data_IF_956724427574
#
_entry.id   IF_956724427574
#
_cell.length_a   1.000
_cell.length_b   1.000
_cell.length_c   1.000
_cell.angle_alpha   90.00
_cell.angle_beta   90.00
_cell.angle_gamma   90.00
#
_symmetry.space_group_name_H-M   'P 1'
#
loop_
_entity.id
_entity.type
_entity.pdbx_description
1 polymer ?
#
# COMPACT_ATOMS: atom_id res chain seq x y z
N UNK A 1 15.38 52.64 -12.98
CA UNK A 1 15.80 52.42 -14.37
C UNK A 1 15.14 51.05 -14.89
N UNK A 2 13.89 51.24 -15.88
CA UNK A 2 13.56 49.84 -16.47
C UNK A 2 14.01 49.40 -17.49
N UNK A 3 14.66 47.90 -17.40
CA UNK A 3 15.12 47.64 -19.13
C UNK A 3 13.85 46.87 -19.63
N UNK A 4 13.28 47.60 -20.58
CA UNK A 4 12.45 46.91 -21.76
C UNK A 4 13.10 46.22 -22.61
N UNK A 5 12.17 44.90 -22.88
CA UNK A 5 12.45 44.37 -24.18
C UNK A 5 13.61 43.47 -24.66
N UNK A 6 13.19 42.22 -25.43
CA UNK A 6 12.44 41.93 -26.90
C UNK A 6 12.25 41.05 -27.47
N UNK A 7 10.72 41.15 -27.39
CA UNK A 7 9.99 39.72 -27.98
C UNK A 7 10.45 39.79 -29.35
N UNK A 8 10.90 38.64 -29.94
CA UNK A 8 11.14 38.08 -31.63
C UNK A 8 10.03 37.09 -31.63
N UNK A 9 9.44 37.09 -32.52
CA UNK A 9 8.58 36.31 -33.30
C UNK A 9 9.34 35.69 -34.38
N UNK A 10 9.11 34.59 -35.21
CA UNK A 10 9.38 33.95 -36.45
C UNK A 10 8.04 33.08 -36.30
N UNK A 11 7.60 33.03 -37.91
CA UNK A 11 6.39 31.80 -38.37
C UNK A 11 7.59 31.46 -38.86
N UNK A 12 6.98 30.26 -39.86
CA UNK A 12 7.38 29.44 -41.07
C UNK A 12 7.14 27.76 -40.76
N UNK A 13 6.04 27.64 -40.88
CA UNK A 13 5.01 27.45 -42.38
C UNK A 13 5.32 25.55 -42.32
N UNK A 14 4.91 24.69 -42.34
CA UNK A 14 4.62 23.25 -43.40
C UNK A 14 5.14 22.58 -44.46
N UNK A 15 5.55 21.64 -44.05
CA UNK A 15 6.29 20.45 -44.99
C UNK A 15 5.54 19.16 -45.28
N UNK A 16 4.57 19.49 -46.32
CA UNK A 16 3.38 18.09 -46.71
C UNK A 16 4.41 17.20 -47.37
N UNK A 17 3.91 15.86 -47.02
CA UNK A 17 4.92 14.71 -47.74
C UNK A 17 4.13 13.42 -47.85
N UNK A 18 3.75 13.54 -49.02
CA UNK A 18 3.33 12.06 -50.32
C UNK A 18 2.28 11.52 -49.48
N UNK A 19 1.74 10.76 -50.42
CA UNK A 19 0.49 9.47 -50.78
C UNK A 19 2.02 8.51 -50.79
N UNK A 20 0.99 7.38 -50.01
CA UNK A 20 1.44 5.85 -50.69
C UNK A 20 0.02 5.17 -50.71
N UNK A 21 -0.48 4.65 -52.12
CA UNK A 21 -1.27 3.85 -52.65
C UNK A 21 -0.97 2.72 -52.12
N UNK A 22 -1.82 1.90 -51.72
CA UNK A 22 -1.47 0.59 -51.47
C UNK A 22 -3.04 -0.53 -51.26
N UNK A 23 -3.01 -1.44 -52.16
CA UNK A 23 -3.87 -2.05 -52.63
C UNK A 23 -5.14 -2.53 -51.64
N UNK A 24 -6.46 -2.49 -52.13
CA UNK A 24 -7.27 -3.36 -51.71
C UNK A 24 -7.44 -4.52 -51.37
N UNK A 25 -7.28 -5.56 -50.44
CA UNK A 25 -7.58 -6.75 -50.51
C UNK A 25 -8.96 -7.40 -49.24
N UNK A 26 -10.62 -7.75 -50.28
CA UNK A 26 -11.52 -7.97 -49.66
C UNK A 26 -11.19 -9.41 -48.59
N UNK A 27 -11.45 -9.01 -47.25
CA UNK A 27 -11.76 -10.31 -46.92
C UNK A 27 -12.82 -10.87 -46.34
N UNK A 28 -13.09 -11.53 -47.35
CA UNK A 28 -14.58 -12.72 -47.13
C UNK A 28 -14.89 -12.61 -45.59
N UNK A 29 -16.32 -12.58 -45.86
CA UNK A 29 -17.23 -12.89 -44.13
C UNK A 29 -17.17 -14.20 -44.07
N UNK A 30 -16.79 -14.92 -43.27
CA UNK A 30 -16.38 -15.90 -42.50
C UNK A 30 -17.13 -16.09 -41.25
N UNK A 31 -18.83 -16.75 -41.66
CA UNK A 31 -19.66 -17.31 -40.62
C UNK A 31 -18.72 -17.80 -39.17
N UNK A 32 -19.38 -17.05 -37.83
CA UNK A 32 -18.80 -17.09 -36.97
C UNK A 32 -19.49 -18.63 -36.61
N UNK A 33 -18.74 -19.68 -35.90
CA UNK A 33 -19.52 -20.83 -35.42
C UNK A 33 -19.55 -20.57 -34.04
N UNK A 34 -20.74 -20.62 -33.70
CA UNK A 34 -21.03 -20.25 -32.35
C UNK A 34 -20.27 -20.94 -31.32
N UNK A 35 -19.25 -20.06 -30.32
CA UNK A 35 -18.64 -20.53 -29.57
C UNK A 35 -19.55 -20.96 -28.75
N UNK A 36 -19.38 -22.16 -28.28
CA UNK A 36 -20.81 -22.65 -26.69
C UNK A 36 -19.86 -22.43 -25.40
N UNK A 37 -20.40 -21.71 -24.85
CA UNK A 37 -20.10 -21.99 -23.51
C UNK A 37 -18.77 -21.48 -23.18
N UNK A 38 -18.26 -20.36 -22.82
CA UNK A 38 -17.15 -19.92 -21.79
C UNK A 38 -18.05 -19.62 -20.92
N UNK A 39 -17.26 -20.83 -19.84
CA UNK A 39 -17.42 -20.69 -18.39
C UNK A 39 -16.97 -19.62 -17.70
N UNK A 40 -17.33 -18.57 -17.79
CA UNK A 40 -16.38 -17.27 -17.20
C UNK A 40 -15.83 -17.68 -15.88
N UNK A 41 -14.74 -17.95 -15.68
CA UNK A 41 -14.15 -18.08 -14.41
C UNK A 41 -14.12 -17.02 -13.76
N UNK A 42 -14.89 -16.93 -12.50
CA UNK A 42 -15.46 -15.59 -11.85
C UNK A 42 -13.66 -15.28 -11.68
N UNK A 43 -13.26 -13.93 -12.24
CA UNK A 43 -11.96 -13.02 -11.76
C UNK A 43 -12.20 -12.48 -10.63
N UNK A 44 -11.35 -13.63 -9.68
CA UNK A 44 -11.16 -13.27 -7.96
C UNK A 44 -11.36 -11.69 -8.05
N UNK A 45 -12.13 -10.88 -7.43
CA UNK A 45 -12.70 -9.26 -7.25
C UNK A 45 -11.33 -9.45 -6.70
N UNK A 46 -10.19 -8.98 -6.52
CA UNK A 46 -8.81 -8.31 -5.78
C UNK A 46 -9.65 -7.04 -4.93
N UNK A 47 -9.67 -7.22 -3.39
CA UNK A 47 -9.72 -6.15 -2.54
C UNK A 47 -8.89 -4.69 -2.59
N UNK A 48 -8.90 -3.78 -3.57
CA UNK A 48 -7.99 -2.96 -3.70
C UNK A 48 -7.54 -2.32 -2.26
N UNK A 49 -8.07 -2.67 -1.40
CA UNK A 49 -7.66 -1.84 -0.10
C UNK A 49 -6.26 -3.03 0.81
N UNK A 50 -6.85 -4.39 -0.06
CA UNK A 50 -5.67 -5.10 0.25
C UNK A 50 -4.86 -5.08 -0.16
N UNK A 51 -4.40 -4.91 -1.73
CA UNK A 51 -3.64 -4.34 -2.22
C UNK A 51 -2.50 -3.14 -1.89
N UNK A 52 -3.65 -1.96 -1.99
CA UNK A 52 -2.62 -0.56 -0.82
C UNK A 52 -1.63 -1.47 0.68
N UNK A 53 -2.63 -2.24 1.33
CA UNK A 53 -1.94 -2.44 2.43
C UNK A 53 -0.91 -2.77 2.40
N UNK A 54 -0.68 -4.09 1.20
CA UNK A 54 0.61 -4.74 0.52
C UNK A 54 1.58 -3.76 0.49
N UNK A 55 1.32 -2.89 -0.80
CA UNK A 55 2.26 -2.13 -0.71
C UNK A 55 2.61 -1.26 -0.31
N UNK A 56 1.73 -0.54 1.18
CA UNK A 56 2.06 -0.02 2.00
C UNK A 56 3.08 -0.39 2.95
N UNK A 57 2.61 -1.94 3.26
CA UNK A 57 3.73 -2.19 4.49
C UNK A 57 5.51 -2.30 3.68
N UNK A 58 5.12 -3.33 2.01
CA UNK A 58 6.54 -2.79 1.27
C UNK A 58 7.60 -1.65 1.31
N UNK A 59 5.84 -0.80 1.34
CA UNK A 59 6.92 0.86 1.18
C UNK A 59 7.61 1.11 2.45
N UNK A 60 6.30 0.52 3.90
CA UNK A 60 7.38 0.70 4.81
C UNK A 60 8.58 0.48 5.74
N UNK A 61 8.95 -0.97 4.87
CA UNK A 61 9.97 -1.66 4.97
C UNK A 61 10.93 -1.09 4.15
N UNK A 62 11.09 -0.58 3.42
CA UNK A 62 11.95 0.15 2.54
C UNK A 62 12.43 1.53 3.30
N UNK A 63 11.30 2.22 3.74
CA UNK A 63 11.71 3.72 4.28
C UNK A 63 12.17 2.86 5.86
N UNK A 64 12.06 2.34 6.39
CA UNK A 64 12.70 1.96 7.72
C UNK A 64 13.72 1.76 7.45
N UNK A 65 14.32 0.80 5.84
CA UNK A 65 15.85 -0.03 6.21
C UNK A 65 16.50 1.34 5.51
N UNK A 66 15.89 2.44 4.41
CA UNK A 66 16.61 3.47 4.27
C UNK A 66 16.45 4.56 5.33
N UNK A 67 16.25 4.53 6.55
CA UNK A 67 16.07 5.78 7.49
C UNK A 67 15.57 7.27 7.31
N UNK A 68 14.20 6.22 6.11
CA UNK A 68 13.62 7.57 5.74
C UNK A 68 12.48 7.64 7.16
N UNK A 69 12.75 8.46 8.40
CA UNK A 69 11.83 7.96 9.62
C UNK A 69 11.05 8.89 9.17
N UNK A 70 10.82 10.39 8.90
CA UNK A 70 10.15 11.16 8.90
C UNK A 70 9.08 10.27 7.84
N UNK A 71 9.43 10.53 6.76
CA UNK A 71 8.28 9.46 5.66
C UNK A 71 7.58 9.04 6.05
N UNK A 72 8.26 7.61 6.70
CA UNK A 72 7.80 7.00 7.68
C UNK A 72 6.54 7.39 8.91
N UNK A 73 6.69 8.28 9.08
CA UNK A 73 5.78 8.66 10.38
C UNK A 73 4.74 9.35 9.73
N UNK A 74 5.15 10.22 8.22
CA UNK A 74 3.85 10.57 7.76
C UNK A 74 3.07 10.32 7.20
N UNK A 75 3.49 9.01 6.47
CA UNK A 75 2.56 7.77 5.72
C UNK A 75 1.83 6.86 6.70
N UNK A 76 2.39 6.58 7.92
CA UNK A 76 1.92 5.03 8.66
C UNK A 76 1.13 6.00 9.98
N UNK A 77 1.35 7.25 10.36
CA UNK A 77 0.91 7.29 11.46
C UNK A 77 -0.47 8.33 11.36
N UNK A 78 -1.23 8.14 11.92
CA UNK A 78 -2.50 8.98 11.60
C UNK A 78 -2.18 10.43 11.81
N UNK A 79 -3.06 11.66 11.50
CA UNK A 79 -2.76 12.91 11.51
C UNK A 79 -2.66 13.21 13.12
N UNK A 80 -4.32 12.89 13.39
CA UNK A 80 -4.12 13.16 15.44
C UNK A 80 -3.04 12.69 16.14
N UNK A 81 -2.54 11.34 15.89
CA UNK A 81 -1.55 10.40 17.01
C UNK A 81 0.10 11.16 16.34
N UNK A 82 0.05 11.42 14.76
CA UNK A 82 1.53 12.18 14.48
C UNK A 82 1.70 13.38 15.43
N UNK A 83 0.71 14.07 15.37
CA UNK A 83 0.65 15.46 16.51
C UNK A 83 0.95 14.89 17.61
N UNK A 84 1.04 13.89 18.48
CA UNK A 84 1.07 13.93 19.70
C UNK A 84 2.42 13.62 19.49
N UNK A 85 3.14 12.23 18.79
CA UNK A 85 4.51 12.13 18.65
C UNK A 85 5.54 13.53 18.37
N UNK A 86 5.10 14.37 17.43
CA UNK A 86 5.76 15.43 17.36
C UNK A 86 6.04 16.20 18.46
N UNK A 87 5.11 15.89 19.22
CA UNK A 87 5.05 16.84 20.61
C UNK A 87 6.14 16.44 21.39
N UNK A 88 6.06 15.12 21.16
CA UNK A 88 7.12 14.27 22.23
C UNK A 88 8.58 13.94 21.93
N UNK A 89 8.54 14.10 20.69
CA UNK A 89 10.06 14.07 20.15
C UNK A 89 10.35 15.38 19.60
N UNK A 90 10.08 16.76 19.89
CA UNK A 90 10.24 17.87 19.73
C UNK A 90 11.63 18.39 20.74
N UNK A 91 13.02 18.38 19.98
CA UNK A 91 13.72 19.56 20.67
C UNK A 91 14.10 20.48 20.10
N UNK A 92 14.74 21.92 20.09
CA UNK A 92 15.28 23.02 20.16
C UNK A 92 15.06 23.29 18.66
N UNK A 93 13.39 23.31 18.70
CA UNK A 93 13.16 24.24 17.03
C UNK A 93 12.91 23.54 15.99
N UNK A 94 13.26 21.82 15.92
CA UNK A 94 12.59 20.68 15.20
C UNK A 94 12.40 19.30 15.80
N UNK A 95 11.85 18.76 15.39
CA UNK A 95 11.17 16.96 15.66
C UNK A 95 12.09 15.85 15.41
N UNK A 96 13.07 15.23 16.25
CA UNK A 96 13.97 14.91 15.94
C UNK A 96 13.71 12.77 15.24
N UNK A 97 13.29 12.73 14.52
CA UNK A 97 12.43 11.59 13.71
C UNK A 97 14.11 10.42 13.85
N UNK A 98 14.94 10.78 13.84
CA UNK A 98 16.63 9.52 13.81
C UNK A 98 16.48 8.70 15.50
N UNK A 99 16.29 9.84 16.53
CA UNK A 99 15.60 9.54 17.99
C UNK A 99 15.38 8.09 17.76
N UNK A 100 13.77 8.32 17.41
CA UNK A 100 12.64 7.74 17.54
C UNK A 100 12.58 6.41 16.52
N UNK A 101 13.54 6.54 15.43
CA UNK A 101 13.91 5.70 14.36
C UNK A 101 14.90 4.40 15.43
N UNK A 102 15.94 4.53 15.99
CA UNK A 102 16.78 4.05 16.68
C UNK A 102 16.58 3.67 18.01
N UNK A 103 15.37 3.74 18.30
CA UNK A 103 14.63 3.32 19.63
C UNK A 103 13.69 2.78 18.81
N UNK A 104 12.80 2.56 17.99
CA UNK A 104 11.62 2.27 17.84
C UNK A 104 11.61 1.97 16.30
N UNK A 105 12.00 2.79 15.68
CA UNK A 105 12.08 2.00 13.79
C UNK A 105 12.63 0.90 13.51
N UNK A 106 13.50 0.41 14.46
CA UNK A 106 14.31 -1.34 14.24
C UNK A 106 13.68 -2.47 14.42
N UNK A 107 12.62 -2.18 15.85
CA UNK A 107 11.88 -3.16 16.13
C UNK A 107 10.80 -3.35 14.75
N UNK A 108 10.00 -1.94 14.65
CA UNK A 108 8.99 -2.04 14.00
C UNK A 108 9.46 -2.59 12.43
N UNK A 109 10.74 -2.60 12.18
CA UNK A 109 10.93 -3.23 10.79
C UNK A 109 11.26 -4.37 10.76
N UNK A 110 11.55 -5.23 12.10
CA UNK A 110 10.99 -6.51 12.13
C UNK A 110 9.67 -7.37 11.97
N UNK A 111 8.83 -5.84 12.19
CA UNK A 111 7.39 -6.29 12.80
C UNK A 111 6.75 -6.41 10.78
N UNK A 112 7.49 -5.21 10.48
CA UNK A 112 6.65 -5.12 8.85
C UNK A 112 7.61 -6.27 8.07
N UNK A 113 8.95 -6.54 8.78
CA UNK A 113 9.45 -8.26 7.37
C UNK A 113 8.57 -9.14 7.96
N UNK A 114 7.87 -9.14 8.66
CA UNK A 114 7.05 -10.40 9.48
C UNK A 114 6.13 -10.82 8.77
N UNK A 115 5.84 -9.43 8.80
CA UNK A 115 3.93 -9.05 8.21
C UNK A 115 3.97 -9.38 6.14
N UNK A 116 4.93 -9.01 5.64
CA UNK A 116 5.01 -8.70 4.63
C UNK A 116 4.23 -9.78 4.12
N UNK A 117 4.85 -11.31 4.02
CA UNK A 117 4.57 -12.72 3.58
C UNK A 117 3.69 -13.06 4.23
N UNK A 118 2.73 -12.56 5.04
CA UNK A 118 1.26 -13.26 5.55
C UNK A 118 0.14 -12.75 5.29
N UNK A 119 -0.63 -13.59 4.84
CA UNK A 119 -2.10 -13.15 4.89
C UNK A 119 -2.55 -12.07 5.10
N UNK A 120 -3.32 -11.54 4.14
CA UNK A 120 -4.24 -10.42 4.93
C UNK A 120 -5.65 -10.79 5.23
N UNK A 121 -6.17 -10.58 6.31
CA UNK A 121 -7.37 -10.66 6.85
C UNK A 121 -8.22 -9.39 6.78
N UNK A 122 -8.87 -8.89 6.13
CA UNK A 122 -9.30 -7.22 6.74
C UNK A 122 -10.76 -7.52 7.03
N UNK A 123 -11.41 -7.03 8.23
CA UNK A 123 -12.60 -6.82 8.81
C UNK A 123 -13.01 -5.67 9.44
N UNK A 124 -13.81 -5.18 9.35
CA UNK A 124 -14.45 -4.21 9.67
C UNK A 124 -13.09 -2.74 9.51
N UNK A 125 -12.92 -2.90 8.48
CA UNK A 125 -11.91 -1.88 8.04
C UNK A 125 -10.51 -2.03 8.79
N UNK A 126 -10.09 -2.98 9.49
CA UNK A 126 -9.22 -3.13 10.19
C UNK A 126 -8.24 -4.56 9.89
N UNK A 127 -6.81 -4.71 9.59
CA UNK A 127 -5.96 -5.94 9.24
C UNK A 127 -5.02 -5.87 10.42
N UNK A 128 -5.61 -7.61 11.06
CA UNK A 128 -4.51 -7.91 12.15
C UNK A 128 -3.40 -8.69 12.18
N UNK A 129 -2.49 -8.53 12.33
CA UNK A 129 -1.72 -9.95 12.46
C UNK A 129 -0.96 -10.50 13.94
N UNK A 130 -0.66 -11.44 13.73
CA UNK A 130 -0.53 -12.02 14.66
C UNK A 130 1.48 -12.49 14.62
N UNK A 131 2.44 -11.59 15.63
CA UNK A 131 3.60 -11.78 15.09
C UNK A 131 4.46 -12.03 16.60
N UNK A 132 5.81 -13.04 16.26
CA UNK A 132 6.24 -12.29 17.73
C UNK A 132 7.47 -11.71 18.10
N UNK A 133 7.55 -11.24 17.06
CA UNK A 133 7.94 -9.51 16.83
C UNK A 133 7.48 -8.20 17.75
N UNK A 134 6.07 -8.01 17.38
CA UNK A 134 5.73 -7.31 18.27
C UNK A 134 5.39 -6.95 19.89
N UNK A 135 5.67 -6.12 20.73
CA UNK A 135 6.16 -6.49 22.11
C UNK A 135 4.01 -7.22 22.47
N UNK A 136 3.13 -6.87 22.39
CA UNK A 136 1.90 -7.76 22.89
C UNK A 136 1.69 -8.78 21.83
N UNK A 137 2.43 -9.58 20.94
CA UNK A 137 2.18 -10.46 19.79
C UNK A 137 1.01 -10.49 18.81
N UNK A 138 0.15 -9.03 18.99
CA UNK A 138 -0.38 -8.17 17.72
C UNK A 138 0.13 -7.03 17.63
N UNK A 139 -0.26 -6.67 16.28
CA UNK A 139 0.28 -6.02 15.40
C UNK A 139 -1.10 -5.67 14.54
N UNK A 140 -1.46 -4.32 14.15
CA UNK A 140 -2.84 -4.16 12.97
C UNK A 140 -2.88 -2.77 12.70
N UNK A 141 -3.81 -2.93 11.70
CA UNK A 141 -3.60 -1.58 10.45
C UNK A 141 -5.20 -0.94 10.72
N UNK A 142 -5.52 0.72 10.94
CA UNK A 142 -7.07 0.72 10.53
C UNK A 142 -7.14 1.06 9.48
N UNK A 143 -8.02 1.49 8.62
CA UNK A 143 -7.95 1.95 7.56
C UNK A 143 -9.81 3.04 7.35
N UNK A 144 -8.80 4.09 7.58
CA UNK A 144 -9.65 5.87 7.80
C UNK A 144 -9.83 6.79 6.67
N UNK A 145 -10.42 7.24 6.41
CA UNK A 145 -10.57 8.53 5.38
C UNK A 145 -9.47 8.02 4.35
N UNK A 146 -9.73 6.70 3.78
CA UNK A 146 -9.18 6.74 1.94
C UNK A 146 -7.85 6.02 2.70
N UNK A 147 -7.30 6.12 3.83
CA UNK A 147 -5.48 5.33 4.01
C UNK A 147 -5.55 4.35 5.16
N UNK A 148 -4.33 3.48 5.02
CA UNK A 148 -4.10 2.73 6.08
C UNK A 148 -2.89 3.33 7.50
N UNK A 149 -3.55 3.07 8.35
CA UNK A 149 -2.65 3.70 9.63
C UNK A 149 -2.00 2.65 10.58
N UNK A 150 -1.05 2.72 11.48
CA UNK A 150 -0.40 1.42 12.16
C UNK A 150 -1.70 1.97 13.79
N UNK A 151 -2.43 1.07 13.93
CA UNK A 151 -2.77 1.30 15.41
C UNK A 151 -1.62 1.28 16.69
N UNK A 152 -1.72 2.08 17.37
CA UNK A 152 -0.61 2.29 18.64
C UNK A 152 -1.06 1.37 19.57
N UNK A 153 -2.36 0.80 19.64
CA UNK A 153 -2.87 0.16 20.51
C UNK A 153 -4.03 -0.64 19.86
N UNK A 154 -3.63 -1.98 18.98
CA UNK A 154 -4.27 -2.41 18.70
C UNK A 154 -4.91 -3.67 19.47
N UNK A 155 -6.07 -4.02 19.44
CA UNK A 155 -7.18 -4.44 19.76
C UNK A 155 -7.59 -5.49 18.58
N UNK A 156 -6.61 -6.63 18.16
CA UNK A 156 -6.91 -7.10 17.60
C UNK A 156 -7.30 -8.60 18.29
N UNK A 157 -9.22 -8.73 18.14
CA UNK A 157 -9.68 -10.02 18.68
C UNK A 157 -8.48 -11.07 18.55
N UNK A 158 -8.21 -11.87 19.41
CA UNK A 158 -6.90 -12.93 19.58
C UNK A 158 -8.72 -14.15 19.04
N UNK A 159 -8.45 -14.34 17.40
CA UNK A 159 -9.18 -15.03 16.57
C UNK A 159 -8.02 -16.24 17.55
N UNK A 160 -8.45 -17.30 18.65
CA UNK A 160 -8.15 -18.06 19.37
C UNK A 160 -7.11 -19.34 18.12
N UNK A 161 -6.16 -19.54 18.10
CA UNK A 161 -5.78 -20.67 16.89
C UNK A 161 -6.82 -21.45 16.68
N UNK A 162 -7.50 -22.11 15.71
CA UNK A 162 -8.20 -23.28 15.46
C UNK A 162 -7.55 -24.72 15.87
N UNK A 163 -8.35 -24.92 16.59
CA UNK A 163 -8.29 -26.15 17.91
C UNK A 163 -7.72 -26.95 17.19
N UNK A 164 -6.24 -27.65 17.72
CA UNK A 164 -5.30 -28.40 17.40
C UNK A 164 -6.60 -30.05 17.45
N UNK A 165 -6.37 -30.62 17.12
CA UNK A 165 -7.05 -32.26 16.30
C UNK A 165 -6.99 -32.84 17.57
N UNK A 166 -5.73 -32.37 18.15
CA UNK A 166 -6.03 -33.16 19.79
C UNK A 166 -6.74 -32.70 20.63
N UNK A 167 -6.95 -31.02 21.03
CA UNK A 167 -8.11 -30.50 21.57
C UNK A 167 -9.69 -30.65 21.19
N UNK A 168 -9.47 -30.91 19.89
CA UNK A 168 -11.45 -31.52 19.14
C UNK A 168 -11.30 -33.07 20.08
N UNK A 169 -10.46 -33.57 19.86
CA UNK A 169 -11.28 -35.17 20.59
C UNK A 169 -11.06 -34.71 22.13
N UNK A 170 -10.99 -33.85 22.95
CA UNK A 170 -10.88 -33.77 24.27
C UNK A 170 -12.71 -33.11 24.66
N UNK A 171 -13.23 -32.61 23.63
CA UNK A 171 -14.28 -31.94 23.13
C UNK A 171 -15.84 -32.58 22.62
N UNK A 172 -15.71 -33.84 22.90
CA UNK A 172 -16.26 -34.89 23.24
C UNK A 172 -16.69 -35.45 24.22
N UNK A 173 -17.92 -34.76 24.87
CA UNK A 173 -18.40 -36.06 26.60
C UNK A 173 -18.56 -37.43 26.00
#
# INVERSE_FOLDING_TARGET
MLKMWQLHLWLGVIFTGASFYGTATPLTAAEAPAAKNSASSPVAKIDEREVMLRNLIDAGVLMLEGKAYEQFIQAFVSPEDRRRFEQAYAKQGGINYEVWGSEKGVKLLNVLKQISVKDIVIRDNKACYRTDAAPSGTFSFAYTKGAWYIENQAKCAVDKPAPTPDEQIKAVP
#
